data_IF_609642122582
#
_entry.id   IF_609642122582
#
_cell.length_a   1.000
_cell.length_b   1.000
_cell.length_c   1.000
_cell.angle_alpha   90.00
_cell.angle_beta   90.00
_cell.angle_gamma   90.00
#
_symmetry.space_group_name_H-M   'P 1'
#
loop_
_entity.id
_entity.type
_entity.pdbx_description
1 polymer ?
#
# COMPACT_ATOMS: atom_id res chain seq x y z
N UNK A 1 -4.76 19.21 -13.86
CA UNK A 1 -5.05 17.73 -12.94
C UNK A 1 -6.12 19.01 -12.57
N UNK A 2 -7.79 18.85 -12.50
CA UNK A 2 -8.41 18.91 -11.16
C UNK A 2 -7.73 18.97 -10.25
N UNK A 3 -8.15 19.75 -8.84
CA UNK A 3 -8.02 19.48 -7.32
C UNK A 3 -8.66 18.10 -7.24
N UNK A 4 -9.39 18.40 -7.35
CA UNK A 4 -10.77 17.03 -7.02
C UNK A 4 -9.92 15.63 -7.54
N UNK A 5 -9.27 15.56 -9.21
CA UNK A 5 -8.56 14.59 -9.26
C UNK A 5 -7.35 14.24 -8.11
N UNK A 6 -6.72 15.30 -8.53
CA UNK A 6 -5.17 15.28 -7.59
C UNK A 6 -5.87 14.25 -6.08
N UNK A 7 -6.59 14.94 -5.57
CA UNK A 7 -7.53 14.54 -4.30
C UNK A 7 -7.79 13.26 -4.25
N UNK A 8 -8.54 12.53 -5.10
CA UNK A 8 -9.09 11.46 -5.12
C UNK A 8 -7.73 10.16 -5.24
N UNK A 9 -6.78 10.84 -6.41
CA UNK A 9 -5.88 10.01 -6.63
C UNK A 9 -4.63 10.09 -5.30
N UNK A 10 -4.49 10.82 -4.77
CA UNK A 10 -4.08 11.18 -3.39
C UNK A 10 -4.47 10.17 -2.31
N UNK A 11 -5.81 10.15 -2.35
CA UNK A 11 -6.80 9.56 -1.04
C UNK A 11 -6.58 7.59 -1.69
N UNK A 12 -6.62 7.37 -2.68
CA UNK A 12 -6.18 6.16 -3.77
C UNK A 12 -5.25 5.58 -3.33
N UNK A 13 -3.95 6.43 -3.66
CA UNK A 13 -2.38 5.66 -3.26
C UNK A 13 -2.28 5.57 -1.99
N UNK A 14 -2.82 6.48 -1.17
CA UNK A 14 -2.58 6.44 0.57
C UNK A 14 -3.52 5.04 1.30
N UNK A 15 -4.45 5.13 0.65
CA UNK A 15 -5.39 3.28 0.71
C UNK A 15 -5.29 2.36 0.36
N UNK A 16 -4.51 2.65 -0.91
CA UNK A 16 -3.51 1.40 -2.19
C UNK A 16 -2.48 0.87 -0.38
N UNK A 17 -1.57 1.88 -0.26
CA UNK A 17 -0.63 1.50 0.38
C UNK A 17 -0.93 1.36 1.39
N UNK A 18 -1.67 1.61 2.33
CA UNK A 18 -2.18 1.06 3.57
C UNK A 18 -3.01 -0.28 3.67
N UNK A 19 -3.16 -0.83 2.84
CA UNK A 19 -4.14 -2.14 2.57
C UNK A 19 -2.64 -3.17 2.35
N UNK A 20 -1.82 -2.72 1.78
CA UNK A 20 -0.45 -3.51 1.02
C UNK A 20 0.58 -3.47 2.73
N UNK A 21 0.68 -2.38 3.08
CA UNK A 21 1.44 -2.78 4.67
C UNK A 21 0.59 -3.50 5.28
N UNK A 22 -1.09 -3.61 5.55
CA UNK A 22 -1.36 -4.60 6.72
C UNK A 22 -1.33 -5.77 5.94
N UNK A 23 -1.69 -6.19 4.52
CA UNK A 23 -1.55 -7.46 4.18
C UNK A 23 -0.49 -8.18 4.60
N UNK A 24 1.03 -7.45 4.95
CA UNK A 24 2.34 -8.10 4.89
C UNK A 24 2.33 -8.37 6.90
N UNK A 25 1.48 -7.42 7.68
CA UNK A 25 0.94 -7.66 8.80
C UNK A 25 0.17 -8.68 9.42
N UNK A 26 -0.97 -9.15 8.04
CA UNK A 26 -1.76 -10.39 8.33
C UNK A 26 -0.89 -11.84 8.13
N UNK A 27 0.04 -11.94 6.70
CA UNK A 27 1.24 -12.56 7.10
C UNK A 27 1.72 -13.05 8.32
N UNK A 28 2.27 -12.26 9.00
CA UNK A 28 2.43 -12.72 10.52
C UNK A 28 1.54 -13.40 11.16
N UNK A 29 0.15 -13.23 10.75
CA UNK A 29 -0.63 -14.42 11.10
C UNK A 29 -0.91 -15.71 10.35
N UNK A 30 -0.50 -15.70 9.55
CA UNK A 30 -0.73 -16.90 8.21
C UNK A 30 -0.08 -18.35 8.84
N UNK A 31 -0.51 -18.84 9.89
CA UNK A 31 -0.04 -20.59 10.38
C UNK A 31 0.10 -21.16 8.86
N UNK A 32 -0.48 -21.23 8.17
CA UNK A 32 -0.40 -21.72 6.64
C UNK A 32 0.37 -20.97 5.89
N UNK A 33 1.45 -21.98 5.69
CA UNK A 33 2.57 -21.69 4.65
C UNK A 33 1.98 -22.21 2.69
N UNK A 34 1.52 -21.37 2.39
CA UNK A 34 1.26 -21.93 1.10
C UNK A 34 2.46 -22.82 0.12
N UNK A 35 3.07 -22.81 0.53
CA UNK A 35 4.01 -23.36 -1.08
C UNK A 35 4.46 -21.97 -1.25
N UNK A 36 4.18 -20.85 -1.49
CA UNK A 36 4.55 -19.88 -2.15
C UNK A 36 4.79 -19.02 -1.53
N UNK A 37 5.93 -18.25 -1.71
CA UNK A 37 7.05 -17.25 -0.86
C UNK A 37 6.11 -16.11 -1.90
N UNK A 38 5.16 -15.67 -1.32
CA UNK A 38 4.64 -14.08 -1.92
C UNK A 38 5.81 -13.03 -1.71
N UNK A 39 6.43 -11.99 -2.49
CA UNK A 39 6.99 -11.13 -2.65
C UNK A 39 6.86 -10.21 -1.17
N UNK A 40 6.34 -10.49 -0.06
CA UNK A 40 5.99 -9.72 0.97
C UNK A 40 6.79 -8.36 1.32
N UNK A 41 8.04 -8.31 0.96
CA UNK A 41 9.18 -7.29 1.34
C UNK A 41 8.78 -6.39 0.22
N UNK A 42 8.39 -6.65 -0.98
CA UNK A 42 8.36 -5.62 -2.01
C UNK A 42 6.93 -5.48 -1.99
N UNK A 43 6.09 -6.32 -1.45
CA UNK A 43 4.27 -5.10 -1.29
C UNK A 43 4.63 -4.21 -0.45
N UNK A 44 5.32 -4.48 0.70
CA UNK A 44 5.62 -3.72 1.58
C UNK A 44 6.04 -2.48 1.02
N UNK A 45 7.87 -2.15 1.03
CA UNK A 45 8.01 -1.46 0.21
C UNK A 45 7.57 -0.50 -0.85
N UNK A 46 6.74 -0.88 -1.35
CA UNK A 46 5.59 -0.73 -2.51
C UNK A 46 4.53 0.11 -1.97
N UNK A 47 4.07 -0.53 -0.66
CA UNK A 47 2.85 -0.03 -0.01
C UNK A 47 3.09 1.14 0.83
N UNK A 48 4.78 1.93 1.49
CA UNK A 48 4.96 2.92 2.08
C UNK A 48 5.24 3.91 0.45
N UNK A 49 5.96 3.08 -0.19
CA UNK A 49 6.16 4.63 -1.31
C UNK A 49 4.85 5.18 -1.87
N UNK A 50 3.47 4.15 -1.92
CA UNK A 50 2.30 4.67 -2.67
C UNK A 50 1.99 5.68 -1.32
N UNK A 51 2.35 5.36 0.29
CA UNK A 51 1.63 6.46 0.80
C UNK A 51 2.49 7.41 1.09
N UNK A 52 3.77 7.70 0.56
CA UNK A 52 4.67 8.86 0.39
C UNK A 52 3.94 9.65 -0.70
N UNK A 53 4.00 8.96 -2.00
CA UNK A 53 3.63 9.69 -3.11
C UNK A 53 1.83 10.26 -3.02
N UNK A 54 0.92 9.29 -2.18
CA UNK A 54 -0.37 9.75 -1.65
C UNK A 54 -0.11 11.27 -0.78
N UNK A 55 0.89 11.20 0.18
CA UNK A 55 1.03 12.36 0.85
C UNK A 55 1.54 13.63 0.34
N UNK A 56 2.79 12.98 -0.84
CA UNK A 56 3.14 14.36 -1.67
C UNK A 56 1.68 14.77 -2.43
N UNK A 57 1.34 14.22 -3.30
CA UNK A 57 -0.01 14.43 -3.59
C UNK A 57 -0.78 15.10 -3.00
N UNK A 58 -1.00 15.00 -2.00
CA UNK A 58 -2.25 15.80 -1.04
C UNK A 58 -1.65 17.49 -1.29
N UNK A 59 -0.65 17.57 -1.03
CA UNK A 59 0.10 18.71 -1.05
C UNK A 59 0.16 19.82 -2.05
#
# INVERSE_FOLDING_TARGET
MEKATKKQLSLLCFLAGFVLVLLQDLKGFATIDPGFSWPWAAMFYTGLLLIVIGYFLRG
#
